data_IF_086403116122
#
_entry.id   IF_086403116122
#
_cell.length_a   1.000
_cell.length_b   1.000
_cell.length_c   1.000
_cell.angle_alpha   90.00
_cell.angle_beta   90.00
_cell.angle_gamma   90.00
#
_symmetry.space_group_name_H-M   'P 1'
#
loop_
_entity.id
_entity.type
_entity.pdbx_description
1 polymer ?
#
# COMPACT_ATOMS: atom_id res chain seq x y z
N UNK A 1 0.37 55.70 -30.66
CA UNK A 1 0.61 54.77 -29.53
C UNK A 1 0.70 53.68 -29.40
N UNK A 2 1.21 52.69 -29.75
CA UNK A 2 1.01 51.23 -29.44
C UNK A 2 -0.29 50.81 -28.40
N UNK A 3 -1.27 50.21 -28.44
CA UNK A 3 -2.19 50.42 -27.57
C UNK A 3 -0.88 48.40 -26.94
N UNK A 4 -1.26 49.17 -25.07
CA UNK A 4 -0.48 47.74 -24.76
C UNK A 4 -1.69 46.85 -24.46
N UNK A 5 -1.93 45.90 -24.81
CA UNK A 5 -2.68 44.56 -24.92
C UNK A 5 -3.07 44.48 -22.85
N UNK A 6 -1.92 44.77 -22.27
CA UNK A 6 -1.89 44.37 -20.96
C UNK A 6 -2.64 45.69 -20.22
N UNK A 7 -3.20 46.63 -20.59
CA UNK A 7 -4.11 47.69 -20.20
C UNK A 7 -5.87 46.81 -20.35
N UNK A 8 -6.21 46.11 -21.26
CA UNK A 8 -7.37 44.99 -21.25
C UNK A 8 -7.44 44.22 -20.66
N UNK A 9 -6.42 43.31 -19.88
CA UNK A 9 -7.38 42.37 -18.89
C UNK A 9 -7.69 42.86 -17.32
N UNK A 10 -8.77 42.31 -17.15
CA UNK A 10 -9.73 42.51 -16.30
C UNK A 10 -8.51 42.67 -14.69
N UNK A 11 -9.70 43.40 -13.82
CA UNK A 11 -9.21 43.83 -12.82
C UNK A 11 -9.89 42.32 -12.13
N UNK A 12 -8.69 41.58 -10.55
CA UNK A 12 -9.48 40.84 -10.34
C UNK A 12 -11.13 41.07 -9.72
N UNK A 13 -11.29 42.18 -9.04
CA UNK A 13 -12.51 42.44 -8.59
C UNK A 13 -13.33 42.33 -9.72
N UNK A 14 -13.30 42.50 -10.85
CA UNK A 14 -14.17 42.80 -12.14
C UNK A 14 -14.17 41.06 -11.97
N UNK A 15 -13.58 40.05 -12.42
CA UNK A 15 -13.47 38.69 -12.45
C UNK A 15 -14.32 38.45 -11.26
N UNK A 16 -14.65 39.02 -9.93
CA UNK A 16 -14.89 38.40 -9.17
C UNK A 16 -16.23 38.61 -8.76
N UNK A 17 -16.78 39.72 -9.48
CA UNK A 17 -18.13 40.09 -9.84
C UNK A 17 -18.90 39.67 -10.89
N UNK A 18 -17.57 38.19 -11.88
CA UNK A 18 -18.92 38.01 -13.00
C UNK A 18 -19.85 36.52 -12.05
N UNK A 19 -20.89 36.42 -12.66
CA UNK A 19 -21.75 35.40 -12.01
C UNK A 19 -21.34 34.16 -12.16
N UNK A 20 -20.10 33.87 -12.60
CA UNK A 20 -19.81 32.33 -13.01
C UNK A 20 -18.94 32.08 -12.04
N UNK A 21 -18.22 33.23 -11.93
CA UNK A 21 -16.71 33.20 -10.89
C UNK A 21 -17.18 33.32 -9.52
N UNK A 22 -18.33 34.09 -9.31
CA UNK A 22 -19.00 34.23 -7.82
C UNK A 22 -19.52 33.36 -7.59
N UNK A 23 -20.54 32.41 -8.27
CA UNK A 23 -20.66 31.09 -7.91
C UNK A 23 -19.93 30.11 -7.13
N UNK A 24 -18.36 30.42 -7.54
CA UNK A 24 -17.52 29.27 -6.96
C UNK A 24 -17.53 29.41 -5.27
N UNK A 25 -17.90 30.89 -4.83
CA UNK A 25 -17.23 31.19 -3.76
C UNK A 25 -18.45 30.37 -2.83
N UNK A 26 -19.51 29.75 -3.10
CA UNK A 26 -20.52 28.68 -2.04
C UNK A 26 -20.28 27.84 -1.96
N UNK A 27 -18.68 27.46 -2.70
CA UNK A 27 -17.74 26.02 -2.55
C UNK A 27 -16.48 26.27 -2.47
N UNK A 28 -15.84 27.22 -2.29
CA UNK A 28 -14.44 27.50 -2.81
C UNK A 28 -14.42 28.61 -1.89
N UNK A 29 -13.44 28.83 -0.82
CA UNK A 29 -13.21 29.22 0.00
C UNK A 29 -12.36 30.99 -0.45
N UNK A 30 -13.28 31.95 -0.72
CA UNK A 30 -12.75 33.07 -1.13
C UNK A 30 -11.25 33.40 -1.65
N UNK A 31 -10.46 33.08 -0.68
CA UNK A 31 -9.05 33.25 -0.67
C UNK A 31 -8.39 32.58 -2.20
N UNK A 32 -8.69 31.03 -2.25
CA UNK A 32 -8.56 30.47 -3.03
C UNK A 32 -9.31 30.75 -4.57
N UNK A 33 -10.65 31.50 -4.53
CA UNK A 33 -10.79 31.94 -5.96
C UNK A 33 -9.97 33.89 -6.46
N UNK A 34 -9.46 34.21 -5.56
CA UNK A 34 -8.74 35.42 -5.24
C UNK A 34 -7.31 35.06 -5.99
N UNK A 35 -7.24 33.63 -5.37
CA UNK A 35 -5.75 33.52 -5.82
C UNK A 35 -5.58 32.76 -7.70
N UNK A 36 -6.99 31.90 -7.45
CA UNK A 36 -6.98 31.49 -9.34
C UNK A 36 -7.30 32.80 -10.27
N UNK A 37 -8.18 33.68 -9.74
CA UNK A 37 -8.20 35.12 -10.20
C UNK A 37 -6.79 35.96 -11.39
N UNK A 38 -5.96 35.89 -9.92
CA UNK A 38 -4.48 36.60 -9.62
C UNK A 38 -3.51 35.93 -10.48
N UNK A 39 -3.84 34.37 -10.74
CA UNK A 39 -2.95 33.35 -12.01
C UNK A 39 -3.10 33.51 -12.26
N UNK A 40 -4.74 33.31 -13.33
CA UNK A 40 -5.28 33.60 -14.64
C UNK A 40 -4.20 35.09 -15.21
N UNK A 41 -4.74 36.30 -14.24
CA UNK A 41 -4.22 37.46 -14.92
C UNK A 41 -2.97 37.71 -15.13
N UNK A 42 -2.00 37.10 -14.01
CA UNK A 42 -0.69 36.80 -14.15
C UNK A 42 -0.24 36.15 -15.38
N UNK A 43 -0.26 34.72 -15.58
CA UNK A 43 -0.43 34.16 -16.45
C UNK A 43 -0.55 35.10 -18.40
N UNK A 44 -1.62 35.43 -18.06
CA UNK A 44 -2.05 36.47 -19.19
C UNK A 44 -1.45 37.55 -19.60
N UNK A 45 -0.71 38.26 -18.59
CA UNK A 45 0.11 39.70 -18.58
C UNK A 45 1.05 38.86 -18.86
N UNK A 46 1.88 37.71 -18.83
CA UNK A 46 3.03 37.30 -19.16
C UNK A 46 3.16 36.93 -20.63
N UNK A 47 2.52 36.50 -21.05
CA UNK A 47 1.96 36.10 -22.71
C UNK A 47 1.41 37.18 -23.53
N UNK A 48 2.02 37.95 -24.26
CA UNK A 48 1.55 39.40 -24.91
C UNK A 48 0.44 38.88 -25.77
N UNK A 49 0.02 37.44 -26.17
CA UNK A 49 -1.42 37.31 -26.60
C UNK A 49 -2.19 36.09 -26.12
N UNK A 50 -2.22 35.59 -24.97
CA UNK A 50 -2.89 34.76 -23.92
C UNK A 50 -3.70 34.72 -23.23
N UNK A 51 -4.56 36.40 -23.71
CA UNK A 51 -5.60 36.55 -22.28
C UNK A 51 -6.86 35.06 -22.80
N UNK A 52 -7.08 34.44 -22.05
CA UNK A 52 -8.32 32.91 -22.02
C UNK A 52 -9.41 34.12 -22.65
N UNK A 53 -9.65 33.27 -23.96
CA UNK A 53 -11.15 34.09 -24.78
C UNK A 53 -12.58 34.30 -23.42
N UNK A 54 -12.33 32.81 -22.51
CA UNK A 54 -13.31 32.78 -21.08
C UNK A 54 -12.51 32.71 -19.74
N UNK A 55 -12.53 33.99 -19.50
CA UNK A 55 -12.17 34.05 -17.76
C UNK A 55 -12.68 33.40 -17.21
N UNK A 56 -13.96 32.89 -16.88
CA UNK A 56 -14.61 32.67 -15.79
C UNK A 56 -14.13 30.99 -16.31
N UNK A 57 -14.20 30.31 -17.32
CA UNK A 57 -13.98 29.22 -17.17
C UNK A 57 -12.19 28.74 -17.08
N UNK A 58 -11.51 29.85 -17.00
CA UNK A 58 -10.12 29.77 -17.01
C UNK A 58 -9.85 30.16 -15.52
N UNK A 59 -10.60 31.32 -14.87
CA UNK A 59 -10.56 31.21 -13.26
C UNK A 59 -11.56 30.02 -12.19
N UNK A 60 -12.58 29.46 -12.73
CA UNK A 60 -13.12 28.22 -12.72
C UNK A 60 -12.56 26.93 -11.95
N UNK A 61 -11.83 26.75 -13.76
CA UNK A 61 -10.55 25.43 -13.49
C UNK A 61 -9.40 25.80 -12.40
N UNK A 62 -8.88 26.68 -12.71
CA UNK A 62 -7.75 27.14 -11.66
C UNK A 62 -7.86 27.40 -10.09
N UNK A 63 -9.14 27.53 -9.94
CA UNK A 63 -10.14 27.32 -8.42
C UNK A 63 -10.20 26.24 -8.32
N UNK A 64 -10.74 25.37 -8.99
CA UNK A 64 -10.86 23.52 -8.88
C UNK A 64 -10.05 23.17 -8.32
N UNK A 65 -8.94 23.39 -9.49
CA UNK A 65 -7.39 22.85 -9.35
C UNK A 65 -6.71 22.84 -7.57
N UNK A 66 -6.87 24.54 -7.32
CA UNK A 66 -6.51 25.04 -5.99
C UNK A 66 -6.84 24.75 -4.51
N UNK A 67 -8.65 24.17 -4.73
CA UNK A 67 -9.13 23.96 -4.03
C UNK A 67 -9.21 22.62 -3.84
N UNK A 68 -8.68 21.43 -4.60
CA UNK A 68 -8.24 20.04 -4.79
C UNK A 68 -7.29 19.29 -3.49
N UNK A 69 -7.93 18.68 -2.42
CA UNK A 69 -6.72 18.16 -1.90
C UNK A 69 -5.31 17.30 -2.41
N UNK A 70 -4.67 17.44 -2.23
CA UNK A 70 -3.00 16.87 -2.92
C UNK A 70 -3.84 15.10 -3.00
N UNK A 71 -4.04 14.58 -1.37
CA UNK A 71 -4.41 12.81 -1.44
C UNK A 71 -5.91 12.93 -2.36
N UNK A 72 -5.85 12.10 -3.19
CA UNK A 72 -7.57 11.82 -3.95
C UNK A 72 -7.21 10.52 -4.08
N UNK A 73 -9.23 9.78 -3.90
CA UNK A 73 -8.82 8.48 -4.44
C UNK A 73 -8.99 8.39 -5.90
N UNK A 74 -7.92 7.36 -6.51
CA UNK A 74 -7.68 6.55 -7.74
C UNK A 74 -8.81 5.60 -8.01
N UNK A 75 -9.50 5.44 -8.88
CA UNK A 75 -9.36 4.25 -9.56
C UNK A 75 -8.29 3.58 -10.18
N UNK A 76 -8.30 1.99 -9.51
CA UNK A 76 -6.83 1.33 -10.18
C UNK A 76 -7.30 0.22 -11.03
N UNK A 77 -7.17 0.78 -12.27
CA UNK A 77 -7.16 0.07 -13.43
C UNK A 77 -5.74 -0.99 -14.17
N UNK A 78 -4.34 -1.00 -13.21
CA UNK A 78 -3.62 -1.39 -13.51
C UNK A 78 -3.43 -3.44 -13.33
N UNK A 79 -4.47 -3.45 -12.36
CA UNK A 79 -4.28 -5.04 -12.18
C UNK A 79 -3.22 -5.51 -11.02
N UNK A 80 -2.29 -4.29 -11.00
CA UNK A 80 -1.40 -4.39 -9.59
C UNK A 80 -2.18 -4.21 -8.16
N UNK A 81 -2.58 -5.37 -7.37
CA UNK A 81 -3.34 -5.64 -6.38
C UNK A 81 -3.15 -4.80 -5.25
N UNK A 82 -1.46 -4.95 -4.37
CA UNK A 82 -0.67 -4.05 -3.85
C UNK A 82 -0.13 -3.12 -4.32
N UNK A 83 -0.89 -2.12 -4.76
CA UNK A 83 0.26 -1.26 -5.75
C UNK A 83 0.76 0.01 -4.44
N UNK A 84 2.14 -0.03 -4.51
CA UNK A 84 2.85 0.75 -3.42
C UNK A 84 2.61 2.14 -3.64
N UNK A 85 2.63 2.58 -5.13
CA UNK A 85 1.93 3.80 -5.51
C UNK A 85 0.72 4.39 -4.91
N UNK A 86 -0.03 3.78 -5.08
CA UNK A 86 -1.61 4.11 -5.20
C UNK A 86 -2.15 3.30 -3.85
N UNK A 87 -1.16 3.03 -2.19
CA UNK A 87 -1.68 3.13 -1.21
C UNK A 87 -1.99 1.07 -0.54
N UNK A 88 -0.96 0.52 -0.85
CA UNK A 88 -1.01 -0.96 -1.14
C UNK A 88 -2.67 -1.33 -0.87
N UNK A 89 -2.58 -2.14 -0.15
CA UNK A 89 -4.00 -2.79 0.88
C UNK A 89 -5.39 -1.53 1.05
N UNK A 90 -6.35 -1.80 0.10
CA UNK A 90 -7.53 -0.71 0.28
C UNK A 90 -8.14 -1.61 1.81
N UNK A 91 -8.90 -1.07 2.65
CA UNK A 91 -9.80 -1.28 3.95
C UNK A 91 -10.60 -2.08 3.54
N UNK A 92 -11.00 -3.25 4.14
CA UNK A 92 -12.88 -3.58 4.30
C UNK A 92 -13.38 -2.83 4.69
N UNK A 93 -14.86 -3.11 4.57
CA UNK A 93 -15.68 -1.98 4.95
C UNK A 93 -15.90 -2.04 7.12
N UNK A 94 -15.67 -3.26 6.91
CA UNK A 94 -15.67 -3.19 8.78
C UNK A 94 -14.64 -2.11 9.30
N UNK A 95 -13.56 -2.27 8.90
CA UNK A 95 -12.22 -1.33 8.85
C UNK A 95 -12.42 -0.04 8.90
N UNK A 96 -12.89 0.39 7.71
CA UNK A 96 -13.29 1.60 7.71
C UNK A 96 -14.61 2.39 8.95
N UNK A 97 -15.28 1.66 8.86
CA UNK A 97 -16.77 1.90 9.74
C UNK A 97 -15.60 2.02 11.41
N UNK A 98 -15.25 1.17 11.67
CA UNK A 98 -14.30 1.04 13.15
C UNK A 98 -13.14 2.11 12.55
N UNK A 99 -12.59 2.72 12.18
CA UNK A 99 -11.88 4.21 11.67
C UNK A 99 -13.03 5.35 12.09
N UNK A 100 -13.80 5.19 10.99
CA UNK A 100 -14.57 6.30 11.67
C UNK A 100 -15.21 6.29 12.93
N UNK A 101 -15.74 5.29 14.15
CA UNK A 101 -16.37 5.63 14.80
C UNK A 101 -15.05 5.98 15.52
N UNK A 102 -14.11 5.42 15.39
CA UNK A 102 -12.91 5.83 16.50
C UNK A 102 -12.63 7.34 15.98
N UNK A 103 -12.43 7.79 15.34
CA UNK A 103 -11.76 8.95 14.80
C UNK A 103 -13.01 10.12 15.03
N UNK A 104 -14.21 10.01 15.05
CA UNK A 104 -15.13 11.06 15.18
C UNK A 104 -15.45 11.36 16.61
N UNK A 105 -14.74 10.41 17.45
CA UNK A 105 -15.47 11.06 18.76
C UNK A 105 -14.30 10.71 19.95
N UNK A 106 -14.22 10.51 21.24
CA UNK A 106 -13.47 9.85 21.97
C UNK A 106 -13.52 8.73 21.76
N UNK A 107 -12.40 7.78 22.77
CA UNK A 107 -12.25 6.43 22.67
C UNK A 107 -11.19 5.48 23.82
N UNK A 108 -11.56 4.65 24.11
CA UNK A 108 -11.00 4.10 25.23
C UNK A 108 -9.50 3.38 24.95
N UNK A 109 -8.76 4.30 24.06
CA UNK A 109 -7.58 3.88 23.02
C UNK A 109 -6.14 3.67 24.55
N UNK A 110 -6.43 4.39 25.78
CA UNK A 110 -5.49 3.98 26.82
C UNK A 110 -6.03 4.33 27.83
N UNK A 111 -7.34 3.68 28.19
CA UNK A 111 -8.79 3.32 29.21
C UNK A 111 -8.97 2.35 29.47
N UNK A 112 -8.59 1.70 30.46
CA UNK A 112 -9.21 0.01 30.87
C UNK A 112 -10.77 0.71 31.47
N UNK A 113 -12.21 -0.03 30.69
CA UNK A 113 -13.30 0.67 31.19
C UNK A 113 -13.54 0.02 32.18
N UNK A 114 -13.12 -1.37 32.76
CA UNK A 114 -13.26 -2.25 33.56
C UNK A 114 -12.04 -1.76 35.26
N UNK A 115 -11.37 -1.32 34.98
CA UNK A 115 -10.60 -1.20 35.82
C UNK A 115 -10.63 0.64 36.16
N UNK A 116 -11.18 1.07 35.03
CA UNK A 116 -11.46 3.04 35.11
C UNK A 116 -9.84 3.23 35.64
N UNK A 117 -8.78 2.69 34.94
CA UNK A 117 -7.30 3.60 34.57
C UNK A 117 -6.92 3.33 33.70
N UNK A 118 -5.68 4.34 33.35
CA UNK A 118 -4.95 4.39 32.37
C UNK A 118 -4.47 2.57 32.02
N UNK A 119 -4.93 2.39 30.68
CA UNK A 119 -4.46 1.23 29.89
C UNK A 119 -3.54 1.56 28.85
N UNK A 120 -3.00 0.19 28.25
CA UNK A 120 -2.03 0.52 27.03
C UNK A 120 -2.65 0.39 25.74
N UNK A 121 -2.64 1.46 24.64
CA UNK A 121 -2.91 1.39 23.45
C UNK A 121 -2.78 0.16 22.81
N UNK A 122 -1.34 -0.37 23.21
CA UNK A 122 -0.90 -2.05 22.29
C UNK A 122 -1.80 -2.95 22.91
N UNK A 123 -2.58 -3.25 23.47
CA UNK A 123 -3.82 -3.91 24.00
C UNK A 123 -4.43 -4.38 22.80
N UNK A 124 -4.97 -3.44 22.19
CA UNK A 124 -6.26 -3.56 20.94
C UNK A 124 -5.07 -4.02 20.01
N UNK A 125 -6.31 -4.74 19.34
CA UNK A 125 -5.99 -6.00 18.35
C UNK A 125 -4.59 -7.03 18.89
N UNK A 126 -3.83 -6.99 20.22
CA UNK A 126 -2.94 -8.12 20.56
C UNK A 126 -3.62 -9.43 20.99
N UNK A 127 -4.51 -9.63 21.43
CA UNK A 127 -5.38 -10.86 21.61
C UNK A 127 -5.66 -11.82 20.18
N UNK A 128 -5.95 -10.92 19.49
CA UNK A 128 -6.37 -11.57 17.78
C UNK A 128 -5.47 -11.91 17.31
N UNK A 129 -4.04 -11.36 17.15
CA UNK A 129 -2.81 -11.69 16.85
C UNK A 129 -2.11 -12.73 17.34
N UNK A 130 -2.20 -13.10 18.67
CA UNK A 130 -2.12 -14.25 19.36
C UNK A 130 -2.55 -15.55 18.55
N UNK A 131 -4.18 -15.11 18.93
CA UNK A 131 -5.50 -15.95 18.91
C UNK A 131 -4.87 -16.53 17.23
N UNK A 132 -4.84 -15.79 16.32
CA UNK A 132 -4.73 -16.55 15.08
C UNK A 132 -3.50 -16.75 14.48
N UNK A 133 -2.24 -15.93 15.24
CA UNK A 133 -0.70 -16.67 14.76
C UNK A 133 -0.53 -18.25 15.73
N UNK A 134 -1.22 -18.37 16.54
CA UNK A 134 -0.83 -19.59 17.58
C UNK A 134 0.02 -18.73 18.46
N UNK A 135 0.96 -17.57 18.54
CA UNK A 135 2.00 -17.18 19.19
C UNK A 135 1.18 -17.06 20.83
N UNK A 136 2.42 -16.95 21.63
CA UNK A 136 2.23 -16.41 23.11
C UNK A 136 1.78 -14.94 22.91
N UNK A 137 2.45 -13.87 22.21
CA UNK A 137 1.45 -12.53 22.86
C UNK A 137 1.64 -11.89 20.94
N UNK A 138 1.38 -10.42 21.05
CA UNK A 138 1.56 -9.85 19.79
C UNK A 138 1.51 -8.24 20.42
N UNK A 139 2.88 -7.77 19.34
CA UNK A 139 3.18 -6.22 19.88
C UNK A 139 2.50 -5.37 18.36
N UNK A 140 2.19 -4.55 18.18
CA UNK A 140 1.94 -3.28 17.19
C UNK A 140 2.58 -2.24 17.17
N UNK A 141 3.29 -2.11 16.16
CA UNK A 141 4.00 -0.85 15.76
C UNK A 141 3.72 0.20 14.81
N UNK A 142 4.45 1.33 14.21
CA UNK A 142 3.87 1.95 13.18
C UNK A 142 4.08 1.69 12.09
N UNK A 143 4.70 0.68 11.37
CA UNK A 143 5.09 -0.24 10.45
C UNK A 143 6.25 -1.26 10.53
N UNK A 144 6.41 -2.59 9.41
CA UNK A 144 7.50 -3.35 9.78
C UNK A 144 9.14 -3.13 9.86
N UNK A 145 9.10 -1.61 9.10
CA UNK A 145 10.49 -1.02 9.48
C UNK A 145 10.76 -0.88 11.09
N UNK A 146 9.71 -0.34 11.00
CA UNK A 146 9.68 0.07 12.62
C UNK A 146 10.10 -1.35 13.30
N UNK A 147 9.32 -2.26 13.54
CA UNK A 147 9.23 -3.55 14.10
C UNK A 147 10.22 -4.15 14.12
N UNK A 148 10.88 -4.25 13.09
CA UNK A 148 12.51 -4.52 12.69
C UNK A 148 13.57 -4.15 13.83
N UNK A 149 13.45 -2.99 13.74
CA UNK A 149 13.94 -1.49 14.58
C UNK A 149 13.71 -2.08 15.99
N UNK A 150 12.88 -2.22 16.77
CA UNK A 150 12.63 -2.19 18.04
C UNK A 150 13.06 -3.38 18.24
N UNK A 151 13.03 -4.68 17.41
CA UNK A 151 13.49 -6.06 17.59
C UNK A 151 14.49 -6.36 17.65
N UNK A 152 15.11 -5.51 17.15
CA UNK A 152 17.04 -5.80 16.68
C UNK A 152 17.24 -5.03 17.98
N UNK A 153 16.65 -3.80 18.19
CA UNK A 153 17.47 -2.94 19.42
C UNK A 153 17.22 -4.05 20.80
N UNK A 154 15.97 -4.38 20.46
CA UNK A 154 15.76 -5.20 22.10
C UNK A 154 16.63 -6.73 22.54
N UNK A 155 17.13 -7.23 21.30
CA UNK A 155 17.00 -8.48 21.26
C UNK A 155 19.02 -8.61 21.21
N UNK A 156 19.97 -7.22 20.49
CA UNK A 156 20.54 -7.58 19.86
C UNK A 156 21.62 -6.05 19.66
N UNK A 157 21.13 -4.81 20.75
CA UNK A 157 22.05 -3.75 20.58
C UNK A 157 23.17 -4.07 21.23
N UNK A 158 24.46 -3.36 20.47
CA UNK A 158 25.86 -3.95 20.85
C UNK A 158 26.14 -5.35 20.21
N UNK A 159 25.20 -6.49 19.80
CA UNK A 159 25.55 -7.38 19.09
C UNK A 159 25.79 -7.94 18.22
N UNK A 160 26.13 -8.76 17.34
CA UNK A 160 26.03 -9.28 16.30
C UNK A 160 25.01 -9.75 15.37
N UNK A 161 24.54 -9.33 14.59
CA UNK A 161 23.27 -9.94 14.06
C UNK A 161 23.96 -10.74 12.55
N UNK A 162 23.35 -12.36 12.86
CA UNK A 162 23.81 -13.13 11.43
C UNK A 162 22.50 -12.96 10.53
N UNK A 163 22.86 -12.91 9.40
CA UNK A 163 22.00 -12.70 8.39
C UNK A 163 22.75 -13.33 6.62
N UNK A 164 21.78 -14.00 5.76
CA UNK A 164 22.18 -14.35 4.67
C UNK A 164 22.37 -13.17 3.50
N UNK A 165 24.06 -12.99 2.99
CA UNK A 165 23.87 -11.98 1.87
C UNK A 165 22.65 -12.25 0.62
N UNK A 166 22.15 -13.10 0.61
CA UNK A 166 21.32 -13.24 -0.29
C UNK A 166 19.99 -12.61 0.15
N UNK A 167 19.68 -12.19 1.63
CA UNK A 167 18.94 -11.44 2.35
C UNK A 167 18.86 -10.00 2.53
N UNK A 168 19.87 -9.31 2.20
CA UNK A 168 20.34 -7.92 2.72
C UNK A 168 19.42 -7.65 1.30
N UNK A 169 17.91 -7.09 1.21
CA UNK A 169 16.82 -6.87 0.60
C UNK A 169 16.49 -5.11 0.59
N UNK A 170 16.79 -4.62 -0.46
CA UNK A 170 16.12 -3.25 -0.28
C UNK A 170 14.82 -3.58 -1.09
N UNK A 171 13.39 -2.81 -0.21
CA UNK A 171 12.31 -3.06 -0.52
C UNK A 171 11.52 -1.67 -0.67
N UNK A 172 11.57 -1.43 -2.12
CA UNK A 172 10.63 0.08 -2.00
C UNK A 172 11.70 0.87 -2.61
N UNK A 173 11.50 1.90 -2.35
CA UNK A 173 12.99 3.31 -2.75
C UNK A 173 13.69 3.64 -1.58
N UNK A 174 13.63 3.33 -0.71
CA UNK A 174 14.50 3.69 0.23
C UNK A 174 14.89 2.72 1.60
N UNK A 175 13.62 1.41 1.80
CA UNK A 175 14.22 0.70 2.92
C UNK A 175 15.29 -0.43 2.67
N UNK A 176 16.63 -0.33 3.52
CA UNK A 176 17.45 -1.35 3.12
C UNK A 176 17.58 -2.23 4.64
N UNK A 177 17.51 -3.47 4.31
CA UNK A 177 17.93 -4.05 5.73
C UNK A 177 19.23 -4.12 6.46
N UNK A 178 20.42 -3.50 5.61
CA UNK A 178 21.87 -3.07 6.45
C UNK A 178 21.38 -1.83 7.07
N UNK A 179 21.02 -0.83 6.28
CA UNK A 179 20.80 0.38 6.99
C UNK A 179 19.86 0.10 7.98
N UNK A 180 18.57 -0.06 8.18
CA UNK A 180 18.01 -0.08 9.01
C UNK A 180 18.46 -1.12 10.56
N UNK A 181 19.36 -1.91 10.23
CA UNK A 181 19.73 -3.09 11.17
C UNK A 181 21.23 -2.38 11.74
N UNK A 182 21.46 -1.51 10.93
CA UNK A 182 22.64 -0.52 11.65
C UNK A 182 22.25 0.31 12.71
N UNK A 183 20.95 1.02 12.09
CA UNK A 183 20.10 1.72 12.95
C UNK A 183 19.41 1.53 13.99
N UNK A 184 19.10 0.18 14.22
CA UNK A 184 18.49 -0.89 15.46
C UNK A 184 19.82 -0.66 16.73
N UNK A 185 21.20 -0.39 15.98
CA UNK A 185 22.15 -0.21 17.15
C UNK A 185 22.89 -1.92 17.09
N UNK A 186 22.71 -2.82 16.37
CA UNK A 186 23.03 -3.99 16.62
C UNK A 186 24.15 -3.76 15.26
N UNK A 187 24.99 -4.86 15.07
CA UNK A 187 25.94 -5.38 14.61
C UNK A 187 25.97 -5.54 12.72
N UNK A 188 26.15 -6.24 11.74
CA UNK A 188 25.65 -6.89 10.67
C UNK A 188 26.50 -7.68 10.69
N UNK A 189 26.64 -8.93 11.01
CA UNK A 189 26.89 -10.02 11.03
C UNK A 189 26.66 -11.20 9.35
N UNK A 190 27.27 -10.29 8.19
CA UNK A 190 26.53 -11.43 6.42
C UNK A 190 27.25 -12.60 6.79
N UNK A 191 26.87 -13.22 6.07
CA UNK A 191 27.38 -14.84 5.75
C UNK A 191 26.82 -15.47 4.45
N UNK A 192 27.26 -16.20 3.90
CA UNK A 192 27.32 -17.09 2.18
C UNK A 192 27.32 -16.23 1.71
N UNK A 193 26.45 -16.57 0.96
CA UNK A 193 27.22 -15.99 -0.69
C UNK A 193 25.57 -15.31 -1.06
N UNK A 194 25.25 -14.53 -2.28
CA UNK A 194 24.15 -13.93 -2.39
C UNK A 194 22.91 -14.76 -3.05
N UNK A 195 23.54 -15.87 -3.96
CA UNK A 195 22.40 -17.11 -4.44
C UNK A 195 22.62 -18.26 -3.61
N UNK A 196 23.88 -18.45 -3.07
CA UNK A 196 24.00 -19.83 -1.98
C UNK A 196 24.50 -19.41 -0.49
N UNK A 197 23.63 -19.87 0.85
CA UNK A 197 23.93 -19.71 1.93
C UNK A 197 23.38 -21.15 2.37
N UNK A 198 24.68 -21.52 3.38
CA UNK A 198 24.26 -23.12 4.49
C UNK A 198 24.33 -23.20 5.18
N UNK A 199 23.72 -23.82 6.25
CA UNK A 199 23.36 -23.93 7.76
C UNK A 199 24.61 -23.76 8.29
N UNK A 200 26.02 -24.25 7.70
CA UNK A 200 27.41 -24.65 8.08
C UNK A 200 28.21 -22.79 8.11
N UNK A 201 27.32 -21.93 7.21
CA UNK A 201 27.60 -20.27 7.16
C UNK A 201 27.47 -19.49 8.33
N UNK A 202 25.93 -20.01 8.83
CA UNK A 202 25.88 -19.14 10.55
C UNK A 202 26.80 -20.18 11.14
N UNK A 203 26.73 -21.12 11.18
CA UNK A 203 27.19 -21.86 12.28
C UNK A 203 28.81 -21.52 12.58
N UNK A 204 29.55 -21.31 11.64
CA UNK A 204 31.11 -20.71 11.79
C UNK A 204 30.88 -18.87 12.03
N UNK A 205 29.68 -18.33 12.10
CA UNK A 205 29.96 -17.23 12.41
C UNK A 205 29.64 -17.01 13.70
N UNK A 206 28.48 -17.75 14.55
CA UNK A 206 28.19 -17.85 15.77
C UNK A 206 29.88 -17.72 16.88
N UNK A 207 29.67 -16.67 17.49
CA UNK A 207 30.43 -16.60 18.48
C UNK A 207 30.46 -15.50 19.25
N UNK A 208 31.04 -15.35 20.59
CA UNK A 208 30.77 -14.46 22.17
C UNK A 208 30.08 -13.21 21.92
N UNK A 209 30.04 -12.76 20.76
CA UNK A 209 29.75 -11.45 19.89
C UNK A 209 28.15 -11.27 19.38
N UNK A 210 27.89 -12.88 19.51
CA UNK A 210 26.36 -12.75 18.33
C UNK A 210 25.23 -12.43 19.36
N UNK A 211 24.29 -12.06 19.32
CA UNK A 211 22.88 -11.51 19.88
C UNK A 211 21.71 -12.37 19.66
N UNK A 212 21.74 -12.41 18.09
CA UNK A 212 20.76 -13.16 17.44
C UNK A 212 20.74 -13.95 15.94
N UNK A 213 19.69 -14.71 15.20
CA UNK A 213 20.02 -14.78 13.76
C UNK A 213 18.50 -14.03 13.39
N UNK A 214 18.96 -13.27 12.23
CA UNK A 214 17.58 -12.60 11.60
C UNK A 214 17.24 -13.77 9.81
N UNK A 215 16.76 -14.31 9.61
CA UNK A 215 16.10 -14.45 8.56
C UNK A 215 15.17 -13.20 7.97
N UNK A 216 15.01 -12.78 6.34
CA UNK A 216 14.16 -12.31 5.71
C UNK A 216 14.19 -12.88 4.67
N UNK A 217 12.45 -12.82 4.41
CA UNK A 217 11.75 -13.28 3.39
C UNK A 217 12.30 -12.66 1.71
N UNK A 218 12.44 -12.97 0.95
CA UNK A 218 12.88 -12.53 -0.22
C UNK A 218 11.43 -11.82 -1.01
N UNK A 219 10.59 -11.04 -0.72
CA UNK A 219 9.11 -10.57 -0.50
C UNK A 219 9.09 -9.83 -2.05
N UNK A 220 10.12 -9.01 -2.49
CA UNK A 220 9.82 -7.98 -3.84
C UNK A 220 10.61 -9.04 -4.53
N UNK A 221 11.09 -9.87 -4.67
CA UNK A 221 12.16 -10.11 -5.86
C UNK A 221 12.47 -11.70 -5.48
N UNK A 222 12.98 -12.52 -6.69
CA UNK A 222 13.30 -13.99 -6.71
C UNK A 222 14.52 -14.53 -7.79
N UNK A 223 14.92 -15.00 -6.55
CA UNK A 223 16.48 -15.61 -7.60
C UNK A 223 16.33 -17.36 -7.76
N UNK A 224 17.09 -17.33 -9.28
CA UNK A 224 16.64 -18.39 -9.60
C UNK A 224 18.25 -19.02 -10.43
N UNK A 225 18.36 -20.05 -11.10
CA UNK A 225 19.22 -20.90 -10.76
C UNK A 225 19.90 -21.63 -9.85
N UNK A 226 21.01 -21.75 -9.30
CA UNK A 226 21.68 -22.36 -8.49
C UNK A 226 21.78 -21.92 -7.13
N UNK A 227 20.53 -21.45 -6.68
CA UNK A 227 20.15 -20.93 -5.49
C UNK A 227 20.17 -21.96 -3.95
N UNK A 228 20.50 -21.38 -3.02
CA UNK A 228 19.97 -22.20 -1.63
C UNK A 228 19.87 -21.23 -0.45
N UNK A 229 18.77 -21.75 0.17
CA UNK A 229 18.69 -21.05 1.45
C UNK A 229 18.15 -21.70 2.40
N UNK A 230 18.95 -21.65 3.46
CA UNK A 230 18.06 -22.61 4.79
C UNK A 230 16.72 -22.28 5.01
N UNK A 231 15.90 -23.46 5.73
CA UNK A 231 15.18 -23.73 6.05
C UNK A 231 15.11 -22.81 7.72
N UNK A 232 13.80 -21.81 7.37
CA UNK A 232 13.33 -21.15 8.62
C UNK A 232 13.44 -22.19 10.10
N UNK A 233 13.08 -23.33 10.35
CA UNK A 233 13.50 -24.50 11.18
C UNK A 233 14.72 -24.86 11.56
N UNK A 234 15.01 -25.22 10.37
CA UNK A 234 16.70 -25.39 10.40
C UNK A 234 17.57 -24.38 11.40
N UNK A 235 17.26 -22.98 11.03
CA UNK A 235 17.83 -21.99 11.94
C UNK A 235 17.63 -21.53 13.17
N UNK A 236 16.31 -22.26 13.14
CA UNK A 236 15.87 -21.96 14.81
C UNK A 236 16.39 -23.02 15.41
N UNK A 237 16.18 -24.52 15.33
CA UNK A 237 16.92 -25.34 15.99
C UNK A 237 18.78 -24.87 15.88
N UNK A 238 19.71 -24.56 15.12
CA UNK A 238 20.89 -23.43 15.36
C UNK A 238 21.30 -22.85 16.38
N UNK A 239 19.95 -21.78 16.13
CA UNK A 239 20.00 -20.80 17.14
C UNK A 239 20.11 -21.25 18.42
N UNK A 240 18.94 -22.04 19.06
CA UNK A 240 18.68 -22.32 20.33
C UNK A 240 19.73 -23.75 21.16
N UNK A 241 20.16 -24.59 20.16
CA UNK A 241 21.52 -25.04 20.00
C UNK A 241 23.24 -23.94 20.72
N UNK A 242 22.36 -22.70 20.41
CA UNK A 242 23.74 -21.75 21.11
C UNK A 242 22.90 -21.18 22.35
N UNK A 243 21.95 -21.18 22.27
CA UNK A 243 21.44 -20.36 23.24
C UNK A 243 20.98 -18.67 22.33
N UNK A 244 21.04 -18.98 21.32
CA UNK A 244 20.66 -17.83 20.56
C UNK A 244 18.96 -17.86 20.15
N UNK A 245 18.68 -16.16 19.71
CA UNK A 245 17.19 -15.99 19.70
C UNK A 245 17.13 -16.20 17.80
N UNK A 246 16.05 -16.44 17.03
CA UNK A 246 15.77 -16.23 15.63
C UNK A 246 14.71 -15.08 15.58
N UNK A 247 14.90 -14.19 14.97
CA UNK A 247 14.04 -13.40 13.87
C UNK A 247 13.75 -13.70 12.88
N UNK A 248 12.27 -13.77 12.61
CA UNK A 248 11.94 -14.13 11.13
C UNK A 248 10.98 -12.89 10.72
N UNK A 249 11.62 -12.15 9.86
CA UNK A 249 11.36 -10.77 9.18
C UNK A 249 10.13 -11.93 7.66
N UNK A 250 8.75 -12.39 7.59
CA UNK A 250 8.31 -12.24 6.94
C UNK A 250 7.79 -11.13 5.59
N UNK A 251 7.77 -10.08 6.31
CA UNK A 251 7.43 -8.85 5.68
C UNK A 251 5.92 -8.79 5.00
N UNK A 252 5.56 -9.95 4.39
CA UNK A 252 3.83 -9.84 3.56
C UNK A 252 2.77 -9.80 4.26
N UNK A 253 2.92 -11.07 5.59
CA UNK A 253 1.33 -10.90 6.99
C UNK A 253 0.95 -11.62 6.22
N UNK A 254 1.14 -12.91 5.00
CA UNK A 254 -0.28 -13.66 5.08
C UNK A 254 -0.55 -14.31 5.98
N UNK A 255 -1.93 -14.37 6.06
CA UNK A 255 -2.75 -15.06 7.30
C UNK A 255 -2.84 -16.77 6.60
N UNK A 256 -3.51 -16.72 5.66
CA UNK A 256 -4.13 -17.70 5.47
C UNK A 256 -3.20 -18.56 3.96
N UNK A 257 -3.63 -19.48 3.87
CA UNK A 257 -3.67 -20.37 2.75
C UNK A 257 -4.23 -20.06 1.49
N UNK A 258 -3.22 -19.35 0.50
CA UNK A 258 -3.50 -19.20 -0.59
C UNK A 258 -2.98 -20.01 -1.64
N UNK A 259 -2.32 -21.11 -1.52
CA UNK A 259 -1.90 -22.38 -2.47
C UNK A 259 -3.03 -23.06 -3.34
N UNK A 260 -4.28 -22.98 -2.92
CA UNK A 260 -5.97 -23.33 -3.39
C UNK A 260 -6.21 -22.62 -4.55
N UNK A 261 -5.16 -21.19 -4.78
CA UNK A 261 -5.48 -20.16 -5.75
C UNK A 261 -4.30 -20.30 -6.61
N UNK A 262 -3.26 -21.18 -6.66
CA UNK A 262 -1.82 -20.81 -7.23
C UNK A 262 -0.92 -19.92 -6.81
N UNK A 263 -0.93 -19.38 -5.75
CA UNK A 263 -0.11 -18.61 -4.54
C UNK A 263 0.65 -19.44 -3.82
N UNK A 264 1.47 -19.92 -4.01
CA UNK A 264 2.52 -21.21 -3.31
C UNK A 264 3.66 -20.49 -2.11
N UNK A 265 4.79 -19.85 -2.91
CA UNK A 265 6.09 -19.35 -2.40
C UNK A 265 5.67 -18.24 -1.14
N UNK A 266 4.82 -17.68 -0.60
CA UNK A 266 4.89 -16.68 -0.04
C UNK A 266 5.15 -17.33 1.97
N UNK A 267 5.60 -17.22 2.78
CA UNK A 267 5.61 -17.62 4.15
C UNK A 267 3.80 -17.16 4.89
N UNK A 268 3.53 -18.20 5.25
CA UNK A 268 2.44 -17.64 6.53
C UNK A 268 2.78 -17.45 7.85
N UNK A 269 2.41 -16.19 8.37
CA UNK A 269 2.64 -15.96 9.54
C UNK A 269 2.21 -17.14 10.77
N UNK A 270 1.66 -17.67 10.70
CA UNK A 270 0.68 -18.76 11.81
C UNK A 270 1.98 -20.06 11.56
N UNK A 271 2.77 -20.63 10.11
CA UNK A 271 3.69 -21.19 9.57
C UNK A 271 4.95 -20.94 10.51
N UNK A 272 5.19 -19.84 10.31
CA UNK A 272 6.99 -19.27 11.35
C UNK A 272 6.56 -19.46 12.51
N UNK A 273 5.65 -18.91 13.20
CA UNK A 273 5.58 -19.21 14.40
C UNK A 273 5.32 -20.62 14.82
N UNK A 274 5.02 -21.63 14.16
CA UNK A 274 4.83 -22.75 14.20
C UNK A 274 6.18 -23.88 14.49
N UNK A 275 7.14 -23.17 13.09
CA UNK A 275 8.38 -23.94 13.05
C UNK A 275 9.38 -23.42 14.00
N UNK A 276 8.92 -21.96 15.00
CA UNK A 276 9.37 -22.36 16.09
C UNK A 276 10.52 -20.59 16.32
N UNK A 277 10.13 -19.66 15.77
CA UNK A 277 11.00 -18.15 15.44
C UNK A 277 10.59 -17.45 16.55
N UNK A 278 11.33 -17.23 17.39
CA UNK A 278 10.95 -16.47 18.56
C UNK A 278 9.96 -15.12 18.72
N UNK A 279 10.83 -14.43 16.95
CA UNK A 279 9.99 -13.57 17.07
C UNK A 279 9.45 -13.40 15.25
N UNK A 280 8.48 -13.05 15.21
CA UNK A 280 7.94 -12.81 13.79
C UNK A 280 7.57 -11.77 13.55
N UNK A 281 8.13 -11.12 12.65
CA UNK A 281 7.29 -9.52 12.01
C UNK A 281 7.00 -9.29 10.79
N UNK A 282 5.86 -8.48 10.44
CA UNK A 282 5.61 -8.54 9.11
C UNK A 282 4.21 -7.33 9.01
N UNK A 283 4.52 -7.07 8.12
CA UNK A 283 3.33 -5.84 7.75
C UNK A 283 1.68 -5.81 7.83
N UNK A 284 1.60 -5.05 8.37
CA UNK A 284 -0.32 -4.74 7.82
C UNK A 284 -1.44 -4.85 6.74
N UNK A 285 -0.39 -3.66 5.97
CA UNK A 285 -1.43 -3.26 4.82
C UNK A 285 -0.63 -4.03 3.48
N UNK A 286 0.03 -4.99 3.69
CA UNK A 286 0.11 -6.14 2.38
C UNK A 286 -0.82 -7.33 2.33
N UNK A 287 0.09 -8.46 2.84
CA UNK A 287 -1.06 -9.73 2.53
C UNK A 287 -2.20 -9.73 3.38
N UNK A 288 -1.54 -9.16 4.60
CA UNK A 288 -2.59 -9.40 5.75
C UNK A 288 -4.15 -8.33 5.47
N UNK A 289 -3.92 -6.94 4.74
CA UNK A 289 -4.67 -6.51 3.93
C UNK A 289 -5.69 -5.53 4.70
N UNK A 290 -5.11 -4.95 6.04
CA UNK A 290 -5.32 -4.16 7.01
C UNK A 290 -4.96 -2.97 6.61
N UNK A 291 -4.55 -2.26 7.81
CA UNK A 291 -3.57 -0.64 7.85
C UNK A 291 -2.48 -1.24 7.79
N UNK A 292 -1.38 0.42 7.64
CA UNK A 292 -0.06 0.34 7.95
C UNK A 292 -0.06 -0.01 9.07
N UNK A 293 1.10 -0.79 9.31
CA UNK A 293 1.04 -1.59 11.11
C UNK A 293 2.07 -2.14 10.49
N UNK A 294 3.10 -2.37 11.63
CA UNK A 294 4.36 -3.63 12.01
C UNK A 294 3.88 -4.22 13.17
N UNK A 295 3.48 -5.78 12.57
CA UNK A 295 3.14 -6.56 13.59
C UNK A 295 4.26 -7.05 14.24
N UNK A 296 4.34 -7.91 15.26
CA UNK A 296 5.54 -8.79 15.91
C UNK A 296 4.50 -9.64 16.77
N UNK A 297 4.78 -11.20 16.55
CA UNK A 297 4.14 -11.98 17.48
C UNK A 297 5.29 -13.16 17.48
N UNK A 298 4.69 -13.59 19.01
CA UNK A 298 5.83 -14.54 19.47
C UNK A 298 5.72 -14.96 20.90
N UNK A 299 7.21 -14.54 21.73
CA UNK A 299 7.74 -15.13 23.03
C UNK A 299 6.83 -14.31 24.06
N UNK A 300 5.87 -14.08 24.93
CA UNK A 300 5.54 -13.37 25.46
C UNK A 300 6.21 -12.34 26.55
N UNK A 301 7.72 -12.96 27.16
CA UNK A 301 8.67 -12.49 27.41
C UNK A 301 9.61 -11.54 26.44
N UNK A 302 9.94 -11.94 25.58
CA UNK A 302 10.51 -11.10 24.59
C UNK A 302 9.08 -10.47 24.18
N UNK A 303 8.24 -10.30 23.72
CA UNK A 303 7.49 -8.85 23.35
C UNK A 303 7.10 -7.89 24.51
N UNK A 304 7.14 -8.50 25.74
CA UNK A 304 7.33 -7.74 27.26
C UNK A 304 8.32 -6.54 27.30
N UNK A 305 9.60 -7.15 26.42
CA UNK A 305 10.72 -6.28 26.33
C UNK A 305 10.70 -5.39 25.02
N UNK A 306 9.93 -5.96 24.24
CA UNK A 306 9.99 -4.68 23.12
C UNK A 306 9.25 -3.60 23.42
N UNK A 307 7.54 -4.39 24.07
CA UNK A 307 6.74 -3.19 24.94
C UNK A 307 7.82 -2.15 25.78
N UNK A 308 8.57 -2.56 26.70
CA UNK A 308 9.29 -1.84 27.49
C UNK A 308 10.26 -1.04 26.49
N UNK A 309 10.67 -1.56 25.28
CA UNK A 309 12.14 -0.38 24.90
C UNK A 309 11.30 0.67 24.25
N UNK A 310 12.06 2.27 24.83
CA UNK A 310 11.93 3.55 24.74
C UNK A 310 11.67 3.98 22.95
N UNK A 311 12.37 3.03 22.16
CA UNK A 311 11.58 3.08 20.51
C UNK A 311 10.41 3.03 20.26
N UNK A 312 9.54 2.24 21.35
CA UNK A 312 8.48 1.57 21.11
C UNK A 312 7.21 2.89 21.03
N UNK A 313 7.87 3.83 22.25
CA UNK A 313 6.92 5.00 21.79
C UNK A 313 7.53 5.84 20.89
N UNK A 314 8.38 5.79 20.18
CA UNK A 314 8.88 6.71 18.81
C UNK A 314 7.60 5.86 17.73
N UNK A 315 7.91 4.74 17.37
CA UNK A 315 7.28 3.54 16.67
C UNK A 315 6.06 2.94 16.88
N UNK A 316 5.23 4.07 17.87
CA UNK A 316 3.75 3.80 18.01
C UNK A 316 3.11 4.30 17.55
N UNK A 317 2.10 2.97 16.95
CA UNK A 317 1.07 3.26 15.84
C UNK A 317 -0.28 4.18 16.70
N UNK A 318 -0.96 4.93 15.31
CA UNK A 318 -2.17 5.95 16.12
C UNK A 318 -3.21 5.21 16.29
N UNK A 319 -4.48 5.89 16.77
CA UNK A 319 -5.80 5.12 16.77
C UNK A 319 -6.54 4.71 15.94
N UNK A 320 -6.36 5.07 14.85
CA UNK A 320 -7.30 4.76 13.45
C UNK A 320 -6.65 3.46 12.61
N UNK A 321 -5.04 2.85 13.03
CA UNK A 321 -4.66 2.08 12.66
C UNK A 321 -4.53 0.85 13.71
N UNK A 322 -4.99 0.99 14.84
CA UNK A 322 -5.41 0.39 15.94
C UNK A 322 -7.16 -0.50 15.51
N UNK A 323 -7.82 0.66 15.15
CA UNK A 323 -9.32 0.88 15.37
C UNK A 323 -9.70 -0.39 13.54
N UNK A 324 -8.90 -0.01 12.64
CA UNK A 324 -8.57 -0.55 11.30
C UNK A 324 -7.95 -1.86 11.54
N UNK A 325 -6.92 -2.19 12.51
CA UNK A 325 -6.63 -3.18 12.15
C UNK A 325 -7.18 -4.50 13.14
N UNK A 326 -8.00 -3.88 14.37
CA UNK A 326 -8.58 -5.07 14.98
C UNK A 326 -9.42 -5.33 14.15
N UNK A 327 -10.57 -4.50 13.64
CA UNK A 327 -11.67 -4.53 12.59
C UNK A 327 -11.42 -5.95 11.70
N UNK A 328 -10.05 -5.81 11.08
CA UNK A 328 -9.51 -6.73 10.08
C UNK A 328 -8.89 -7.87 10.49
N UNK A 329 -8.20 -8.16 11.61
CA UNK A 329 -8.40 -9.31 12.46
C UNK A 329 -9.51 -9.95 13.03
N UNK A 330 -10.46 -9.47 13.04
CA UNK A 330 -11.83 -10.10 13.69
C UNK A 330 -12.35 -10.91 12.18
N UNK A 331 -11.99 -10.23 10.93
CA UNK A 331 -12.81 -11.15 9.79
C UNK A 331 -11.55 -12.40 9.71
N UNK A 332 -10.43 -12.50 10.50
CA UNK A 332 -10.01 -13.88 10.29
C UNK A 332 -9.77 -14.67 10.76
N UNK A 333 -10.81 -14.45 11.58
CA UNK A 333 -11.66 -15.88 12.67
C UNK A 333 -12.36 -16.46 12.02
N UNK A 334 -13.03 -16.18 10.31
CA UNK A 334 -13.70 -17.08 9.49
C UNK A 334 -12.69 -16.80 8.26
N UNK A 335 -12.24 -17.80 7.43
CA UNK A 335 -11.02 -17.75 6.55
C UNK A 335 -12.26 -17.42 5.19
N UNK A 336 -13.29 -17.98 5.66
CA UNK A 336 -14.63 -17.77 4.29
C UNK A 336 -14.65 -16.05 4.31
N UNK A 337 -14.92 -15.37 5.08
CA UNK A 337 -15.05 -14.25 5.57
C UNK A 337 -14.05 -13.27 4.94
N UNK A 338 -13.11 -13.44 5.38
CA UNK A 338 -11.39 -13.44 5.01
C UNK A 338 -11.20 -12.80 3.51
N UNK A 339 -11.78 -14.19 3.40
CA UNK A 339 -11.27 -14.35 1.60
C UNK A 339 -12.34 -13.08 1.25
N UNK A 340 -13.56 -13.18 1.30
CA UNK A 340 -14.68 -12.18 0.80
C UNK A 340 -14.81 -10.78 0.92
N UNK A 341 -14.26 -10.15 2.24
CA UNK A 341 -14.29 -9.13 2.79
C UNK A 341 -12.92 -8.13 2.97
N UNK A 342 -12.16 -9.22 2.74
CA UNK A 342 -10.76 -8.06 2.87
C UNK A 342 -10.20 -8.27 1.33
N UNK A 343 -10.30 -6.89 1.08
CA UNK A 343 -9.97 -6.77 -0.37
C UNK A 343 -8.92 -6.98 -1.29
N UNK A 344 -7.69 -6.99 -0.38
CA UNK A 344 -6.38 -7.96 -1.45
C UNK A 344 -6.89 -9.23 -1.46
N UNK A 345 -7.63 -9.96 -0.54
CA UNK A 345 -7.72 -10.90 -0.64
C UNK A 345 -8.74 -11.93 -1.50
N UNK A 346 -9.86 -11.05 -1.29
CA UNK A 346 -10.78 -11.10 -2.48
C UNK A 346 -10.10 -11.00 -4.01
N UNK A 347 -9.84 -9.75 -4.30
CA UNK A 347 -8.61 -9.54 -5.61
C UNK A 347 -7.82 -10.89 -5.59
N UNK A 348 -7.26 -11.21 -5.17
CA UNK A 348 -6.01 -12.41 -5.39
C UNK A 348 -7.07 -13.47 -5.67
N UNK A 349 -7.83 -14.00 -5.21
CA UNK A 349 -8.95 -15.09 -5.38
C UNK A 349 -9.84 -15.22 -6.38
N UNK A 350 -10.32 -13.99 -6.80
CA UNK A 350 -11.24 -13.80 -8.28
C UNK A 350 -10.88 -15.00 -8.98
N UNK A 351 -11.82 -15.85 -9.84
CA UNK A 351 -11.45 -16.92 -10.56
C UNK A 351 -11.74 -15.78 -12.19
N UNK A 352 -10.80 -16.64 -12.71
CA UNK A 352 -10.84 -16.36 -14.75
C UNK A 352 -12.44 -15.95 -15.09
N UNK A 353 -13.36 -16.68 -14.82
CA UNK A 353 -14.92 -16.67 -14.95
C UNK A 353 -15.34 -15.46 -14.78
N UNK A 354 -14.97 -14.95 -13.16
CA UNK A 354 -15.45 -13.90 -12.90
C UNK A 354 -14.75 -12.54 -13.48
N UNK A 355 -13.41 -12.83 -13.90
CA UNK A 355 -12.72 -11.70 -14.31
C UNK A 355 -13.02 -11.35 -15.47
N UNK A 356 -13.53 -12.79 -16.64
CA UNK A 356 -14.29 -12.62 -17.59
C UNK A 356 -15.65 -11.48 -18.25
N UNK A 357 -16.47 -11.81 -16.94
CA UNK A 357 -17.97 -11.27 -16.58
C UNK A 357 -17.14 -10.23 -16.04
N UNK A 358 -16.68 -9.18 -15.77
CA UNK A 358 -16.74 -8.23 -15.25
C UNK A 358 -15.58 -7.51 -16.12
N UNK A 359 -14.73 -7.97 -17.28
CA UNK A 359 -14.34 -7.59 -18.18
C UNK A 359 -15.31 -6.83 -19.26
N UNK A 360 -16.19 -8.37 -19.55
CA UNK A 360 -17.17 -7.61 -20.16
C UNK A 360 -18.70 -6.80 -19.83
N UNK A 361 -18.72 -6.39 -18.70
CA UNK A 361 -19.50 -5.73 -17.91
C UNK A 361 -19.20 -4.27 -18.13
N UNK A 362 -17.69 -3.66 -17.75
CA UNK A 362 -16.53 -3.19 -18.18
C UNK A 362 -16.83 -2.27 -19.44
N UNK A 363 -16.96 -3.32 -20.51
CA UNK A 363 -16.34 -2.81 -21.96
C UNK A 363 -18.00 -2.44 -22.70
N UNK A 364 -19.07 -2.95 -21.74
CA UNK A 364 -20.25 -2.58 -22.10
C UNK A 364 -20.58 -1.58 -21.33
N UNK A 365 -19.87 -0.64 -20.61
CA UNK A 365 -20.68 0.94 -19.98
C UNK A 365 -19.07 1.25 -20.22
N UNK A 366 -18.26 0.81 -21.00
CA UNK A 366 -17.16 1.69 -21.66
C UNK A 366 -18.13 1.93 -23.23
N UNK A 367 -18.31 1.13 -24.08
CA UNK A 367 -19.07 0.93 -25.32
C UNK A 367 -20.31 2.23 -25.33
N UNK A 368 -21.29 2.34 -24.31
CA UNK A 368 -22.42 2.92 -23.90
C UNK A 368 -21.51 4.02 -23.51
N UNK A 369 -20.94 4.94 -23.13
CA UNK A 369 -20.50 5.72 -22.58
C UNK A 369 -19.85 6.52 -23.58
N UNK A 370 -19.37 5.73 -24.81
CA UNK A 370 -18.26 6.12 -26.09
C UNK A 370 -18.30 5.39 -26.95
N UNK A 371 -19.63 5.82 -27.92
CA UNK A 371 -19.74 5.36 -29.07
C UNK A 371 -18.95 4.92 -30.07
N UNK A 372 -17.87 5.85 -30.39
CA UNK A 372 -17.42 5.96 -31.55
C UNK A 372 -15.87 5.70 -31.25
N UNK A 373 -14.73 5.82 -29.94
CA UNK A 373 -13.83 5.95 -30.30
C UNK A 373 -13.33 6.73 -28.62
N UNK A 374 -12.30 5.80 -27.77
CA UNK A 374 -11.84 4.30 -27.89
C UNK A 374 -13.02 3.51 -27.74
N UNK A 375 -13.09 2.36 -28.60
CA UNK A 375 -13.81 1.49 -28.62
C UNK A 375 -13.38 0.00 -27.53
N UNK A 376 -13.52 -0.19 -26.80
CA UNK A 376 -13.31 -1.70 -25.87
C UNK A 376 -12.75 -3.00 -26.45
N UNK A 377 -12.11 -3.79 -26.33
CA UNK A 377 -11.52 -5.27 -26.90
C UNK A 377 -11.34 -6.06 -25.87
N UNK A 378 -11.79 -7.05 -25.25
CA UNK A 378 -11.48 -7.67 -24.91
C UNK A 378 -10.35 -8.83 -24.82
N UNK A 379 -9.37 -8.63 -24.23
CA UNK A 379 -7.96 -9.79 -24.43
C UNK A 379 -7.75 -10.57 -23.36
N UNK A 380 -7.04 -11.72 -23.51
CA UNK A 380 -6.47 -12.80 -21.91
C UNK A 380 -4.90 -11.99 -21.73
N UNK A 381 -4.82 -12.01 -20.32
CA UNK A 381 -3.39 -11.32 -19.71
C UNK A 381 -3.52 -11.93 -18.32
N UNK A 382 -2.90 -11.31 -18.15
CA UNK A 382 -2.24 -11.21 -16.37
C UNK A 382 -2.21 -10.33 -15.87
N UNK A 383 -2.32 -10.35 -14.50
CA UNK A 383 -2.41 -9.39 -13.53
C UNK A 383 -1.29 -9.65 -12.59
N UNK A 384 -1.01 -8.73 -11.61
CA UNK A 384 0.36 -9.19 -10.77
C UNK A 384 0.08 -9.19 -8.86
N UNK A 385 0.28 -9.46 -8.29
CA UNK A 385 -0.20 -9.25 -6.95
C UNK A 385 0.79 -7.67 -6.67
N UNK A 386 1.92 -7.63 -6.91
CA UNK A 386 2.27 -6.38 -6.57
C UNK A 386 2.76 -6.74 -5.03
N UNK A 387 3.37 -4.77 -4.69
CA UNK A 387 3.55 -4.89 -3.17
C UNK A 387 5.17 -5.81 -2.31
N UNK A 388 5.51 -6.35 -3.09
CA UNK A 388 6.77 -7.39 -2.49
C UNK A 388 6.05 -8.58 -1.92
N UNK A 389 5.26 -9.28 -2.64
CA UNK A 389 4.43 -10.23 -2.08
C UNK A 389 4.90 -11.45 -3.53
N UNK A 390 4.77 -12.54 -3.39
CA UNK A 390 4.59 -13.20 -4.68
C UNK A 390 5.33 -12.74 -5.93
N UNK A 391 6.46 -12.34 -5.87
CA UNK A 391 6.66 -11.51 -7.02
C UNK A 391 6.94 -11.94 -8.35
N UNK A 392 6.63 -13.27 -8.52
CA UNK A 392 6.34 -13.98 -9.36
C UNK A 392 4.98 -14.92 -10.20
N UNK A 393 4.39 -14.02 -9.12
CA UNK A 393 2.90 -14.86 -9.49
C UNK A 393 2.00 -14.18 -10.52
N UNK A 394 2.08 -15.50 -11.41
CA UNK A 394 1.00 -14.32 -12.53
C UNK A 394 -0.45 -15.15 -12.41
N UNK A 395 -1.30 -13.80 -12.15
CA UNK A 395 -2.31 -14.24 -12.01
C UNK A 395 -3.15 -13.94 -13.39
N UNK A 396 -4.29 -15.10 -14.09
CA UNK A 396 -4.90 -14.76 -15.29
C UNK A 396 -6.26 -13.83 -14.95
N UNK A 397 -5.87 -12.94 -16.30
CA UNK A 397 -7.31 -12.24 -16.19
C UNK A 397 -7.98 -12.32 -17.55
N UNK A 398 -8.70 -11.21 -17.69
CA UNK A 398 -9.70 -10.67 -19.29
C UNK A 398 -9.59 -9.38 -18.76
N UNK A 399 -8.23 -8.56 -19.81
CA UNK A 399 -7.95 -7.60 -19.88
C UNK A 399 -9.13 -6.71 -20.54
N UNK A 400 -9.12 -5.29 -20.56
CA UNK A 400 -10.36 -4.79 -21.15
C UNK A 400 -8.97 -3.21 -22.26
N UNK A 401 -9.05 -3.67 -23.77
CA UNK A 401 -7.77 -2.87 -24.47
C UNK A 401 -8.56 -1.50 -25.27
N UNK A 402 -8.18 -0.35 -24.64
CA UNK A 402 -8.82 0.90 -25.45
C UNK A 402 -8.13 0.82 -26.38
N UNK A 403 -8.20 1.29 -28.22
CA UNK A 403 -7.52 2.12 -28.73
C UNK A 403 -7.20 3.54 -28.63
N UNK A 404 -6.15 3.84 -28.73
CA UNK A 404 -6.07 5.37 -28.12
C UNK A 404 -6.25 6.52 -29.41
N UNK A 405 -6.17 5.75 -30.65
CA UNK A 405 -6.50 7.12 -31.58
C UNK A 405 -4.88 7.54 -31.71
N UNK A 406 -5.05 8.64 -32.76
CA UNK A 406 -3.97 9.11 -33.45
C UNK A 406 -3.53 9.57 -32.23
N UNK A 407 -3.61 9.91 -31.24
CA UNK A 407 -2.88 10.54 -29.88
C UNK A 407 -1.99 10.05 -29.03
N UNK A 408 -2.44 8.31 -29.35
CA UNK A 408 -1.20 7.34 -28.93
C UNK A 408 -1.99 7.38 -27.49
N UNK A 409 -1.35 5.88 -26.42
CA UNK A 409 -2.16 5.71 -25.56
C UNK A 409 -1.27 6.19 -24.38
N UNK A 410 -0.13 6.62 -24.81
CA UNK A 410 0.54 7.82 -23.37
C UNK A 410 -0.35 8.99 -23.38
N UNK A 411 -0.89 9.94 -24.08
CA UNK A 411 -2.12 10.98 -24.15
C UNK A 411 -3.35 10.58 -23.21
N UNK A 412 -3.89 9.53 -23.73
CA UNK A 412 -5.21 8.80 -23.20
C UNK A 412 -4.62 8.36 -21.83
N UNK A 413 -3.46 7.69 -21.53
CA UNK A 413 -3.00 7.59 -20.19
C UNK A 413 -3.17 8.52 -19.08
N UNK A 414 -2.00 9.73 -19.66
CA UNK A 414 -1.94 10.91 -18.94
C UNK A 414 -3.59 11.72 -19.05
N UNK A 415 -4.27 11.80 -19.86
CA UNK A 415 -5.85 12.72 -19.43
C UNK A 415 -6.80 11.97 -18.31
N UNK A 416 -6.43 10.66 -18.90
CA UNK A 416 -7.10 9.74 -17.74
C UNK A 416 -6.61 9.64 -16.37
N UNK A 417 -5.28 10.11 -16.11
CA UNK A 417 -4.96 10.55 -14.56
C UNK A 417 -4.98 12.00 -14.46
N UNK A 418 -5.31 12.81 -15.18
CA UNK A 418 -5.70 14.11 -15.36
C UNK A 418 -7.27 14.44 -14.90
N UNK A 419 -7.88 13.59 -15.21
CA UNK A 419 -8.92 13.20 -14.69
C UNK A 419 -9.89 13.41 -13.55
N UNK A 420 -11.35 13.65 -13.17
CA UNK A 420 -12.21 13.20 -12.28
C UNK A 420 -13.00 12.36 -12.33
N UNK A 421 -13.13 11.52 -11.80
CA UNK A 421 -12.08 11.15 -10.88
C UNK A 421 -10.69 10.57 -11.63
N UNK A 422 -9.33 10.81 -11.25
CA UNK A 422 -8.38 10.17 -11.38
C UNK A 422 -8.43 8.22 -11.87
N UNK A 423 -8.11 8.38 -13.21
CA UNK A 423 -7.68 6.63 -13.30
C UNK A 423 -6.49 6.44 -13.78
N UNK A 424 -5.76 5.27 -13.09
CA UNK A 424 -4.66 4.71 -13.23
C UNK A 424 -4.58 3.48 -14.37
N UNK A 425 -4.50 3.13 -15.42
CA UNK A 425 -3.98 1.93 -16.39
C UNK A 425 -2.71 1.75 -16.81
N UNK A 426 -2.82 0.31 -17.03
CA UNK A 426 -1.41 0.31 -17.92
C UNK A 426 -1.17 0.38 -19.42
N UNK A 427 -0.43 1.52 -20.06
CA UNK A 427 0.69 0.87 -21.27
C UNK A 427 0.53 -0.22 -22.13
N UNK A 428 0.54 -0.98 -23.19
CA UNK A 428 1.08 -2.10 -23.75
C UNK A 428 1.11 -2.09 -25.05
N UNK A 429 1.55 -2.80 -25.79
CA UNK A 429 1.45 -2.57 -27.40
C UNK A 429 0.86 -1.78 -27.60
N UNK A 430 1.36 -0.08 -27.40
CA UNK A 430 0.55 1.20 -28.19
C UNK A 430 -1.35 1.21 -27.34
N UNK A 431 -1.66 0.25 -26.42
CA UNK A 431 -3.18 0.34 -26.05
C UNK A 431 -3.04 0.80 -24.68
N UNK A 432 -3.93 1.00 -24.34
CA UNK A 432 -4.45 1.61 -22.88
C UNK A 432 -5.05 0.15 -22.54
N UNK A 433 -4.52 -0.08 -21.49
CA UNK A 433 -4.69 -1.40 -20.66
C UNK A 433 -6.00 -1.11 -19.36
N UNK A 434 -6.92 -1.84 -19.32
CA UNK A 434 -7.58 -2.11 -18.00
C UNK A 434 -7.77 -3.15 -17.62
N UNK A 435 -7.56 -3.32 -16.09
CA UNK A 435 -7.76 -4.74 -15.81
C UNK A 435 -8.80 -4.65 -14.54
N UNK A 436 -9.86 -5.63 -14.82
CA UNK A 436 -11.19 -5.50 -13.86
C UNK A 436 -10.61 -5.79 -12.54
N UNK A 437 -9.53 -6.74 -12.58
CA UNK A 437 -9.24 -7.66 -11.28
C UNK A 437 -8.99 -5.97 -9.42
N UNK A 438 -8.96 -5.34 -10.28
CA UNK A 438 -8.65 -3.99 -9.41
C UNK A 438 -9.44 -3.07 -8.99
N UNK A 439 -10.65 -3.21 -10.00
CA UNK A 439 -11.90 -2.77 -9.78
C UNK A 439 -13.14 -3.00 -9.38
N UNK A 440 -13.95 -2.71 -8.79
CA UNK A 440 -15.24 -2.88 -8.19
C UNK A 440 -16.16 -2.44 -9.04
N UNK A 441 -17.22 -3.09 -9.72
CA UNK A 441 -18.40 -3.05 -10.51
C UNK A 441 -18.89 -1.61 -10.35
N UNK A 442 -19.25 -1.37 -9.13
CA UNK A 442 -19.93 -0.25 -8.60
C UNK A 442 -18.97 0.90 -9.41
N UNK A 443 -17.55 1.07 -9.26
CA UNK A 443 -16.98 2.27 -10.22
C UNK A 443 -16.90 2.19 -11.92
N UNK A 444 -17.94 1.08 -12.41
CA UNK A 444 -17.57 0.94 -13.67
C UNK A 444 -18.37 2.04 -14.59
N UNK A 445 -19.54 2.89 -14.07
CA UNK A 445 -19.96 3.91 -14.75
C UNK A 445 -19.30 5.01 -14.76
N UNK A 446 -18.62 5.43 -13.05
CA UNK A 446 -17.39 6.32 -13.54
C UNK A 446 -16.37 6.49 -13.92
N UNK A 447 -15.86 5.17 -14.21
CA UNK A 447 -14.78 4.84 -15.25
C UNK A 447 -14.83 5.19 -16.71
N UNK A 448 -15.87 4.74 -17.09
CA UNK A 448 -16.55 5.01 -18.31
C UNK A 448 -16.88 6.45 -18.76
N UNK A 449 -17.57 6.91 -17.59
CA UNK A 449 -17.47 8.37 -17.85
C UNK A 449 -16.08 9.07 -18.16
N UNK A 450 -15.06 8.96 -17.00
CA UNK A 450 -13.54 9.36 -17.37
C UNK A 450 -12.86 9.09 -18.67
N UNK A 451 -13.19 7.90 -18.97
CA UNK A 451 -12.82 7.23 -20.52
C UNK A 451 -13.36 8.69 -21.11
N UNK A 452 -14.56 8.78 -21.58
CA UNK A 452 -15.38 10.01 -22.44
C UNK A 452 -14.71 10.80 -22.28
N UNK A 453 -14.88 11.65 -21.29
CA UNK A 453 -14.43 12.96 -20.85
C UNK A 453 -12.91 13.06 -21.66
N UNK A 454 -11.70 11.75 -21.02
CA UNK A 454 -10.25 11.82 -21.47
C UNK A 454 -10.07 11.58 -22.92
N UNK A 455 -11.06 11.14 -23.32
CA UNK A 455 -10.92 10.96 -25.11
C UNK A 455 -11.75 12.12 -25.73
N UNK A 456 -11.79 12.82 -26.26
CA UNK A 456 -12.72 14.41 -26.69
C UNK A 456 -11.79 15.39 -25.98
N UNK A 457 -11.05 15.96 -24.79
CA UNK A 457 -9.69 16.39 -25.34
C UNK A 457 -8.93 15.65 -25.82
#
# INVERSE_FOLDING_TARGET
MSDDPRRQLPSVDRLLQEPAINRLLDTIPRSVVVAAAREAVAVARRGRSDAPEDWAADVSERASRLARRSLRPVLNATGVVLHTNLGRAPLARAAVEAVTAIASGYSALEYDLEAGVRGHRTDHGRRLLAELTGAEDALVVNNAASALVVALNTVAAGMEVIISRGELVEIGGSFRIPDILAKSGARLREVGTTNRTHLDDYRRAIGPATGAILKVHQSNFEQSGFVHSPLASDLVRLAHEHGLLLLHDIGSGLMVDLSPFGLTTEPRVPDAVADGADLVLFSGDKLLGGPQAGCMVGGAELLAQCRANPLTRAARADKMTFAALEATLELYRDQHIALREIPVLQMLTLSAAELGRRAEALAAAIQTAVPTSPLPRLAAGTSVTGGGSFPLASLPTTLVMLDPGPRGADSLALALRLGDPPVVARVADGMVVLDPRTLLEDCFPALANAIAAASQE
#
